data_IF_688468669844
#
_entry.id   IF_688468669844
#
_cell.length_a   1.000
_cell.length_b   1.000
_cell.length_c   1.000
_cell.angle_alpha   90.00
_cell.angle_beta   90.00
_cell.angle_gamma   90.00
#
_symmetry.space_group_name_H-M   'P 1'
#
loop_
_entity.id
_entity.type
_entity.pdbx_description
1 polymer ?
#
# COMPACT_ATOMS: atom_id res chain seq x y z
N UNK A 1 3.41 -12.64 35.11
CA UNK A 1 3.29 -12.42 34.17
C UNK A 1 3.75 -11.06 34.53
N UNK A 2 5.35 -10.99 33.72
CA UNK A 2 6.01 -9.95 33.93
C UNK A 2 5.25 -8.53 33.01
N UNK A 3 5.00 -7.21 33.83
CA UNK A 3 4.76 -6.24 32.76
C UNK A 3 6.16 -5.39 32.27
N UNK A 4 6.01 -5.96 30.58
CA UNK A 4 6.85 -5.10 30.27
C UNK A 4 6.72 -3.68 30.26
N UNK A 5 7.94 -2.90 30.63
CA UNK A 5 8.02 -1.66 31.19
C UNK A 5 8.38 -1.22 29.91
N UNK A 6 6.66 -0.21 29.43
CA UNK A 6 7.24 0.81 28.10
C UNK A 6 8.85 1.41 28.23
N UNK A 7 9.26 1.58 27.43
CA UNK A 7 10.89 1.93 26.73
C UNK A 7 10.33 3.58 26.97
N UNK A 8 10.67 4.57 28.15
CA UNK A 8 10.26 6.00 28.04
C UNK A 8 11.38 6.62 27.04
N UNK A 9 11.03 6.92 25.60
CA UNK A 9 11.83 8.13 24.99
C UNK A 9 12.12 9.14 25.79
N UNK A 10 13.47 9.66 26.26
CA UNK A 10 13.54 10.61 26.55
C UNK A 10 12.74 12.13 26.27
N UNK A 11 12.24 12.63 26.74
CA UNK A 11 11.32 14.06 26.06
C UNK A 11 12.38 15.01 25.88
N UNK A 12 12.70 15.37 24.81
CA UNK A 12 13.04 16.61 24.70
C UNK A 12 11.68 17.68 24.32
N UNK A 13 12.26 18.60 24.99
CA UNK A 13 10.98 19.71 25.28
C UNK A 13 11.24 20.68 24.32
N UNK A 14 10.39 20.21 23.14
CA UNK A 14 10.26 20.98 22.04
C UNK A 14 8.67 21.61 22.51
N UNK A 15 8.11 23.01 21.67
CA UNK A 15 6.80 23.06 22.24
C UNK A 15 6.09 22.13 21.03
N UNK A 16 4.79 21.60 21.66
CA UNK A 16 4.13 20.64 21.45
C UNK A 16 3.55 20.92 20.25
N UNK A 17 3.67 20.51 18.82
CA UNK A 17 2.90 21.14 17.62
C UNK A 17 1.99 20.10 17.61
N UNK A 18 1.05 20.96 17.26
CA UNK A 18 -0.51 20.44 17.11
C UNK A 18 -0.84 20.30 15.20
N UNK A 19 -0.36 18.69 14.75
CA UNK A 19 -1.29 18.87 13.34
C UNK A 19 -2.40 18.59 13.47
N UNK A 20 -3.08 18.96 12.51
CA UNK A 20 -4.50 19.32 12.00
C UNK A 20 -4.59 18.69 10.82
N UNK A 21 -5.34 17.66 11.06
CA UNK A 21 -5.52 16.41 10.25
C UNK A 21 -6.74 16.79 9.33
N UNK A 22 -7.41 16.33 8.28
CA UNK A 22 -8.14 16.20 7.47
C UNK A 22 -8.21 14.76 6.95
N UNK A 23 -9.56 14.04 7.19
CA UNK A 23 -9.61 12.90 6.46
C UNK A 23 -10.27 12.70 5.28
N UNK A 24 -9.85 12.51 3.98
CA UNK A 24 -10.54 11.93 2.54
C UNK A 24 -10.96 10.52 2.82
N UNK A 25 -11.83 10.20 2.82
CA UNK A 25 -12.10 8.58 2.90
C UNK A 25 -12.36 7.98 4.42
N UNK A 26 -13.66 7.83 4.43
CA UNK A 26 -14.17 7.16 5.92
C UNK A 26 -14.78 5.74 5.96
N UNK A 27 -14.09 5.17 5.23
CA UNK A 27 -13.82 3.55 4.78
C UNK A 27 -13.85 2.53 5.77
N UNK A 28 -13.03 1.51 5.78
CA UNK A 28 -12.61 0.80 6.66
C UNK A 28 -11.04 1.41 7.22
N UNK A 29 -10.22 1.50 5.85
CA UNK A 29 -9.02 2.30 6.71
C UNK A 29 -9.41 3.84 7.65
N UNK A 30 -9.63 4.65 6.64
CA UNK A 30 -10.02 5.74 7.38
C UNK A 30 -10.89 5.74 8.36
N UNK A 31 -12.19 5.12 8.56
CA UNK A 31 -12.70 4.28 10.01
C UNK A 31 -11.33 4.13 11.26
N UNK A 32 -10.58 3.19 11.04
CA UNK A 32 -9.79 2.63 11.22
C UNK A 32 -8.71 3.26 12.17
N UNK A 33 -8.20 4.51 11.25
CA UNK A 33 -7.26 5.38 11.78
C UNK A 33 -8.25 6.89 12.79
N UNK A 34 -9.47 7.11 13.10
CA UNK A 34 -10.25 7.85 13.74
C UNK A 34 -10.21 6.93 14.93
N UNK A 35 -10.30 5.33 14.94
CA UNK A 35 -10.13 4.76 16.32
C UNK A 35 -8.83 4.92 17.02
N UNK A 36 -7.77 4.97 15.98
CA UNK A 36 -6.15 5.27 16.51
C UNK A 36 -5.93 6.03 16.95
N UNK A 37 -6.14 7.40 16.28
CA UNK A 37 -5.66 8.45 16.26
C UNK A 37 -6.63 8.54 18.13
N UNK A 38 -7.82 8.49 18.15
CA UNK A 38 -8.66 8.86 19.34
C UNK A 38 -7.93 7.95 20.67
N UNK A 39 -7.37 6.95 20.49
CA UNK A 39 -6.75 5.82 21.39
C UNK A 39 -5.28 6.36 21.56
N UNK A 40 -4.61 6.95 20.39
CA UNK A 40 -3.22 7.21 20.68
C UNK A 40 -2.90 8.47 21.53
N UNK A 41 -2.17 8.43 22.38
CA UNK A 41 -1.67 9.56 23.68
C UNK A 41 -0.29 9.61 23.35
N UNK A 42 0.55 10.55 22.60
CA UNK A 42 1.36 10.52 22.06
C UNK A 42 2.10 11.33 23.12
N UNK A 43 3.65 10.91 23.31
CA UNK A 43 4.38 12.13 24.27
C UNK A 43 5.02 12.83 23.35
N UNK A 44 3.89 14.33 23.19
CA UNK A 44 4.46 15.52 23.19
C UNK A 44 3.99 15.87 21.80
N UNK A 45 3.78 15.53 20.49
CA UNK A 45 2.63 15.44 19.57
C UNK A 45 1.35 15.70 19.84
N UNK A 46 0.72 16.45 19.25
CA UNK A 46 -0.92 16.65 19.37
C UNK A 46 -1.22 15.91 17.96
N UNK A 47 -1.77 15.22 17.51
CA UNK A 47 -2.84 15.02 15.98
C UNK A 47 -4.22 15.19 17.14
N UNK A 48 -4.56 16.40 15.79
CA UNK A 48 -6.42 16.71 15.89
C UNK A 48 -6.61 16.65 14.77
N UNK A 49 -7.72 16.07 14.35
CA UNK A 49 -8.59 16.01 13.20
C UNK A 49 -9.65 16.97 13.28
N UNK A 50 -9.79 17.62 12.59
CA UNK A 50 -10.27 19.19 12.08
C UNK A 50 -11.69 18.62 11.42
N UNK A 51 -11.42 17.20 10.76
CA UNK A 51 -12.56 17.11 9.34
C UNK A 51 -12.15 15.88 8.74
N UNK A 52 -13.36 15.59 8.47
CA UNK A 52 -14.05 14.43 7.32
C UNK A 52 -14.33 14.19 6.00
N UNK A 53 -14.33 13.20 5.20
CA UNK A 53 -15.24 13.64 3.82
C UNK A 53 -15.17 12.21 3.68
N UNK A 54 -16.74 11.71 2.72
CA UNK A 54 -16.48 10.71 2.32
C UNK A 54 -17.13 11.21 0.88
N UNK A 55 -17.59 10.54 -0.36
CA UNK A 55 -18.00 10.69 -1.21
C UNK A 55 -18.71 11.97 -1.69
N UNK A 56 -19.92 12.02 -1.05
CA UNK A 56 -20.90 12.89 -0.69
C UNK A 56 -21.30 14.13 0.17
N UNK A 57 -20.42 13.66 1.66
CA UNK A 57 -20.88 14.51 2.69
C UNK A 57 -19.29 14.87 2.78
N UNK A 58 -19.62 16.36 3.94
CA UNK A 58 -17.97 16.84 4.73
C UNK A 58 -18.75 17.03 5.74
N UNK A 59 -17.79 16.70 6.92
CA UNK A 59 -17.78 17.18 8.37
C UNK A 59 -16.75 17.77 9.35
N UNK A 60 -16.76 19.16 9.29
CA UNK A 60 -15.54 19.69 10.27
C UNK A 60 -15.95 19.59 11.79
N UNK A 61 -14.92 19.01 12.62
CA UNK A 61 -14.97 19.28 14.27
C UNK A 61 -14.52 20.51 14.86
N UNK A 62 -15.22 20.53 15.84
CA UNK A 62 -14.80 22.12 16.59
C UNK A 62 -13.83 21.70 17.53
N UNK A 63 -13.15 22.81 18.64
CA UNK A 63 -11.71 22.56 19.03
C UNK A 63 -12.30 21.70 20.30
N UNK A 64 -12.94 21.10 20.80
CA UNK A 64 -13.87 20.66 22.03
C UNK A 64 -13.75 18.87 21.55
N UNK A 65 -14.08 18.76 20.22
CA UNK A 65 -14.42 17.13 20.18
C UNK A 65 -13.10 16.22 19.91
N UNK A 66 -13.42 15.34 21.26
CA UNK A 66 -11.70 13.93 21.07
C UNK A 66 -12.75 12.89 20.42
N UNK A 67 -14.11 12.85 20.28
CA UNK A 67 -14.81 11.43 19.82
C UNK A 67 -15.61 12.15 18.69
N UNK A 68 -14.86 11.29 17.52
CA UNK A 68 -15.38 11.36 16.08
C UNK A 68 -16.29 10.93 15.64
N UNK A 69 -17.10 11.40 15.66
CA UNK A 69 -18.79 10.20 15.56
C UNK A 69 -19.01 10.86 13.92
N UNK A 70 -19.15 9.09 13.54
CA UNK A 70 -19.24 9.29 12.04
C UNK A 70 -20.89 9.49 11.47
N UNK A 71 -21.42 9.68 12.30
CA UNK A 71 -23.08 9.59 12.23
C UNK A 71 -23.60 10.64 11.67
N UNK A 72 -22.82 11.41 12.27
CA UNK A 72 -22.91 13.12 11.76
C UNK A 72 -22.85 13.82 10.71
N UNK A 73 -21.84 12.82 9.74
CA UNK A 73 -21.34 13.01 8.50
C UNK A 73 -22.32 12.23 7.57
N UNK A 74 -23.35 11.48 7.97
CA UNK A 74 -24.39 11.17 6.89
C UNK A 74 -25.35 12.40 6.47
N UNK A 75 -25.78 13.32 7.62
CA UNK A 75 -26.39 14.32 7.60
C UNK A 75 -25.49 15.75 7.81
N UNK A 76 -24.36 15.78 7.14
CA UNK A 76 -23.40 16.58 6.95
C UNK A 76 -23.22 17.18 5.80
N UNK A 77 -23.18 18.89 4.95
CA UNK A 77 -23.30 19.26 4.00
C UNK A 77 -22.77 18.80 2.91
N UNK A 78 -23.18 18.67 1.43
CA UNK A 78 -22.15 17.84 0.44
C UNK A 78 -20.68 18.46 0.49
N UNK A 79 -20.12 17.73 0.29
CA UNK A 79 -18.96 17.70 -0.03
C UNK A 79 -18.85 18.65 -1.12
N UNK A 80 -17.39 19.76 -0.35
CA UNK A 80 -17.10 20.68 -1.69
C UNK A 80 -15.80 20.91 -1.73
N UNK A 81 -14.94 20.12 -2.77
CA UNK A 81 -13.43 20.49 -2.65
C UNK A 81 -13.04 21.84 -2.70
N UNK A 82 -13.51 22.71 -2.77
CA UNK A 82 -13.05 24.14 -2.95
C UNK A 82 -13.33 25.00 -1.43
N UNK A 83 -14.55 24.71 -1.04
CA UNK A 83 -14.60 24.80 0.83
C UNK A 83 -13.42 24.49 1.34
N UNK A 84 -13.29 22.80 1.29
CA UNK A 84 -12.45 22.29 2.17
C UNK A 84 -10.64 23.06 1.69
N UNK A 85 -10.27 23.28 0.47
CA UNK A 85 -9.50 23.76 -0.09
C UNK A 85 -9.12 24.86 0.62
N UNK A 86 -9.94 25.89 0.70
CA UNK A 86 -10.06 27.12 1.44
C UNK A 86 -9.82 27.13 2.62
N UNK A 87 -10.88 26.27 3.87
CA UNK A 87 -10.67 25.96 5.13
C UNK A 87 -9.05 25.61 5.57
N UNK A 88 -8.76 24.57 4.47
CA UNK A 88 -7.20 24.21 4.99
C UNK A 88 -6.22 25.13 4.79
N UNK A 89 -6.46 26.41 3.78
CA UNK A 89 -5.64 26.87 3.63
C UNK A 89 -5.49 28.44 4.58
N UNK A 90 -6.87 28.21 5.27
CA UNK A 90 -6.97 29.26 6.29
C UNK A 90 -5.97 28.60 7.75
N UNK A 91 -5.47 27.87 7.73
CA UNK A 91 -4.53 27.47 8.71
C UNK A 91 -3.08 27.78 8.47
N UNK A 92 -2.05 28.01 9.54
CA UNK A 92 -1.02 27.99 9.51
C UNK A 92 -0.44 26.81 8.43
N UNK A 93 0.79 27.95 7.33
CA UNK A 93 1.52 26.63 6.49
C UNK A 93 2.13 25.33 7.51
N UNK A 94 2.01 24.31 6.77
CA UNK A 94 2.68 23.54 7.14
C UNK A 94 2.59 22.90 8.68
N UNK A 95 1.34 23.26 8.85
CA UNK A 95 0.71 22.59 9.91
C UNK A 95 -0.82 22.15 9.79
N UNK A 96 -1.22 21.35 8.39
CA UNK A 96 -2.23 20.99 8.01
C UNK A 96 -1.61 19.44 7.20
N UNK A 97 -1.96 18.09 7.52
CA UNK A 97 -2.14 17.44 6.96
C UNK A 97 -3.78 16.72 6.61
N UNK A 98 -3.41 16.74 4.82
CA UNK A 98 -4.34 15.83 4.18
C UNK A 98 -4.10 14.76 4.02
N UNK A 99 -4.78 13.72 4.62
CA UNK A 99 -4.98 11.86 4.60
C UNK A 99 -5.93 11.67 3.57
N UNK A 100 -5.39 10.85 3.13
CA UNK A 100 -6.36 10.16 1.62
C UNK A 100 -5.83 8.71 2.05
N UNK A 101 -7.21 8.08 2.19
CA UNK A 101 -7.63 6.72 2.94
C UNK A 101 -8.26 6.19 1.76
N UNK A 102 -8.74 7.01 0.18
CA UNK A 102 -9.56 7.00 -0.75
C UNK A 102 -9.37 5.96 -2.13
N UNK A 103 -9.77 5.24 -2.64
CA UNK A 103 -8.76 5.06 -3.85
C UNK A 103 -9.62 5.82 -5.43
N UNK A 104 -9.88 7.14 -5.47
CA UNK A 104 -10.39 7.85 -6.29
C UNK A 104 -9.31 8.75 -6.95
N UNK A 105 -9.81 8.94 -7.89
CA UNK A 105 -8.44 9.83 -8.87
C UNK A 105 -8.63 10.94 -8.54
N UNK A 106 -10.41 11.30 -8.60
CA UNK A 106 -10.27 13.03 -8.00
C UNK A 106 -9.90 13.44 -6.83
N UNK A 107 -9.81 12.76 -6.27
CA UNK A 107 -9.13 13.01 -5.08
C UNK A 107 -7.43 13.06 -4.84
N UNK A 108 -7.16 11.96 -5.55
CA UNK A 108 -5.43 12.33 -5.65
C UNK A 108 -5.34 13.50 -7.01
N UNK A 109 -5.90 14.19 -7.78
CA UNK A 109 -6.12 15.03 -8.31
C UNK A 109 -5.71 16.78 -7.49
N UNK A 110 -6.53 16.37 -6.22
CA UNK A 110 -6.21 17.75 -5.41
C UNK A 110 -4.53 17.90 -4.72
N UNK A 111 -3.43 16.62 -4.70
CA UNK A 111 -2.72 16.48 -4.51
C UNK A 111 -1.74 17.90 -4.66
N UNK A 112 -1.16 18.35 -5.91
CA UNK A 112 -0.40 18.98 -6.49
C UNK A 112 -0.84 20.42 -6.22
N UNK A 113 -1.91 20.81 -5.65
CA UNK A 113 -2.97 22.31 -4.71
C UNK A 113 -2.49 22.19 -3.08
N UNK A 114 -2.82 20.95 -2.95
CA UNK A 114 -2.74 21.34 -1.41
C UNK A 114 -1.21 21.37 -1.09
N UNK A 115 -0.33 20.90 -1.67
CA UNK A 115 1.02 20.43 -2.05
C UNK A 115 1.85 21.83 -2.03
N UNK A 116 1.24 22.96 -2.68
CA UNK A 116 1.66 23.95 -3.85
C UNK A 116 1.46 25.26 -2.39
N UNK A 117 0.13 25.08 -1.50
CA UNK A 117 -0.16 25.67 -0.25
C UNK A 117 0.44 25.46 0.83
N UNK A 118 1.27 24.35 1.10
CA UNK A 118 2.19 23.75 2.04
C UNK A 118 1.87 22.65 2.96
N UNK A 119 0.34 22.57 2.24
CA UNK A 119 -0.24 21.30 3.19
C UNK A 119 0.06 20.05 2.60
N UNK A 120 0.29 19.71 4.13
CA UNK A 120 1.12 17.90 3.70
C UNK A 120 0.04 16.70 3.27
N UNK A 121 0.49 15.90 2.52
CA UNK A 121 -0.15 14.91 1.90
C UNK A 121 -0.03 13.83 2.66
N UNK A 122 -0.84 12.51 3.03
CA UNK A 122 -0.15 11.05 3.44
C UNK A 122 -1.43 10.91 2.24
N UNK A 123 -0.64 9.63 1.99
CA UNK A 123 -1.77 8.50 1.01
C UNK A 123 -2.03 7.21 1.58
N UNK A 124 -2.93 6.74 1.64
CA UNK A 124 -2.84 5.03 1.15
C UNK A 124 -2.98 4.63 -0.45
N UNK A 125 -3.72 5.87 -1.45
CA UNK A 125 -3.56 5.64 -2.59
C UNK A 125 -2.92 5.68 -3.26
N UNK A 126 -2.58 4.40 -4.22
CA UNK A 126 -1.64 4.41 -5.21
C UNK A 126 -1.46 5.49 -6.40
N UNK A 127 -2.74 5.66 -6.64
CA UNK A 127 -2.83 6.36 -7.58
C UNK A 127 -1.77 7.13 -8.57
N UNK A 128 -1.96 8.45 -7.82
CA UNK A 128 -0.41 9.59 -7.75
C UNK A 128 0.54 9.20 -8.03
N UNK A 129 1.21 8.06 -7.66
CA UNK A 129 2.54 7.31 -7.22
C UNK A 129 2.60 6.77 -8.87
N UNK A 130 1.65 6.40 -9.43
CA UNK A 130 1.77 5.44 -10.92
C UNK A 130 1.29 5.82 -11.93
N UNK A 131 0.91 7.64 -11.83
CA UNK A 131 0.62 7.63 -13.25
C UNK A 131 1.78 7.91 -13.85
N UNK A 132 1.71 8.76 -15.03
CA UNK A 132 2.95 8.96 -16.01
C UNK A 132 4.15 9.55 -15.31
N UNK A 133 5.32 9.46 -15.48
CA UNK A 133 6.47 9.90 -15.39
C UNK A 133 6.61 11.43 -14.65
N UNK A 134 6.00 12.12 -15.87
CA UNK A 134 5.84 13.80 -16.00
C UNK A 134 5.23 14.17 -14.72
N UNK A 135 3.91 13.58 -14.71
CA UNK A 135 3.12 13.79 -13.28
C UNK A 135 3.59 13.73 -11.84
N UNK A 136 4.05 12.04 -12.24
CA UNK A 136 5.16 11.65 -10.42
C UNK A 136 6.41 12.89 -10.43
N UNK A 137 6.66 13.40 -11.28
CA UNK A 137 7.89 14.17 -11.48
C UNK A 137 7.31 15.41 -10.70
N UNK A 138 6.56 15.76 -11.11
CA UNK A 138 5.78 16.94 -11.08
C UNK A 138 5.20 16.84 -9.69
N UNK A 139 4.61 15.80 -9.30
CA UNK A 139 4.05 16.09 -7.89
C UNK A 139 5.30 15.98 -6.81
N UNK A 140 5.95 14.96 -6.79
CA UNK A 140 7.27 15.05 -5.94
C UNK A 140 8.06 16.34 -6.00
N UNK A 141 8.00 16.91 -7.29
CA UNK A 141 9.21 18.49 -7.21
C UNK A 141 8.11 19.27 -6.19
N UNK A 142 6.69 19.93 -6.80
CA UNK A 142 5.87 20.23 -6.28
C UNK A 142 6.03 20.38 -4.45
N UNK A 143 5.73 19.31 -3.97
CA UNK A 143 5.93 19.02 -2.34
C UNK A 143 7.54 19.34 -2.08
N UNK A 144 8.47 19.28 -2.95
CA UNK A 144 9.75 19.66 -2.84
C UNK A 144 9.92 21.32 -2.77
N UNK A 145 9.47 21.80 -3.31
CA UNK A 145 9.48 23.27 -3.42
C UNK A 145 8.97 24.02 -2.77
N UNK A 146 7.84 23.59 -1.94
CA UNK A 146 7.32 23.96 -1.39
C UNK A 146 7.51 23.97 -0.10
N UNK A 147 8.20 23.06 0.34
CA UNK A 147 8.66 22.53 1.85
C UNK A 147 7.34 21.86 2.42
N UNK A 148 6.33 20.85 1.53
CA UNK A 148 5.86 20.33 1.90
C UNK A 148 5.98 18.80 1.76
N UNK A 149 5.32 18.20 2.56
CA UNK A 149 5.45 16.56 2.34
C UNK A 149 4.69 15.45 1.97
N UNK A 150 4.72 14.95 1.19
CA UNK A 150 4.28 13.79 0.46
C UNK A 150 4.56 12.25 0.71
N UNK A 151 3.73 11.58 2.06
CA UNK A 151 4.04 10.84 2.70
C UNK A 151 3.44 9.51 2.00
N UNK A 152 3.41 8.26 1.81
CA UNK A 152 2.88 7.22 0.86
C UNK A 152 3.18 5.79 1.88
N UNK A 153 3.91 5.46 2.54
CA UNK A 153 4.58 4.32 3.22
C UNK A 153 3.24 3.21 2.47
N UNK A 154 2.07 3.22 3.03
CA UNK A 154 1.22 2.85 2.78
C UNK A 154 0.93 1.45 1.28
N UNK A 155 1.28 2.64 0.56
CA UNK A 155 1.19 2.43 -1.01
C UNK A 155 1.72 0.92 -1.16
N UNK A 156 2.80 0.45 -0.39
CA UNK A 156 3.45 -0.92 -0.59
C UNK A 156 3.93 -1.75 0.27
N UNK A 157 3.10 -3.24 0.41
CA UNK A 157 2.70 -4.23 1.83
C UNK A 157 2.26 -3.11 2.88
N UNK A 158 0.92 -2.76 2.91
CA UNK A 158 0.35 -1.78 3.76
C UNK A 158 1.32 -1.38 5.17
N UNK A 159 1.33 -1.79 6.48
CA UNK A 159 1.78 -1.13 7.44
C UNK A 159 3.31 -1.53 7.30
N UNK A 160 3.88 -2.45 6.71
CA UNK A 160 5.05 -2.77 6.72
C UNK A 160 6.10 -1.58 6.04
N UNK A 161 7.50 -1.45 7.03
CA UNK A 161 8.47 -0.18 6.07
C UNK A 161 9.28 -0.74 4.98
N UNK A 162 8.45 -0.56 4.10
CA UNK A 162 9.57 -0.72 3.28
C UNK A 162 9.78 0.27 2.36
N UNK A 163 8.85 1.12 2.08
CA UNK A 163 9.17 2.14 1.32
C UNK A 163 10.45 3.03 2.58
N UNK A 164 10.42 3.36 3.57
CA UNK A 164 10.83 4.22 4.24
C UNK A 164 12.34 3.39 4.63
N UNK A 165 11.99 1.94 4.81
CA UNK A 165 13.48 0.88 4.51
C UNK A 165 14.26 1.25 3.42
N UNK A 166 14.03 1.26 2.16
CA UNK A 166 14.49 1.49 0.40
C UNK A 166 15.03 2.88 0.72
N UNK A 167 14.48 4.50 1.51
CA UNK A 167 14.77 5.59 1.46
C UNK A 167 15.90 5.89 2.29
N UNK A 168 16.18 5.02 3.76
CA UNK A 168 17.05 5.35 4.46
C UNK A 168 18.19 4.31 3.59
N UNK A 169 18.00 3.58 3.50
CA UNK A 169 19.18 3.19 2.47
C UNK A 169 19.95 3.65 1.53
N UNK A 170 19.29 4.55 0.62
CA UNK A 170 19.20 5.24 -0.33
C UNK A 170 20.23 6.59 0.15
N UNK A 171 19.38 7.19 1.35
CA UNK A 171 19.96 8.44 1.71
C UNK A 171 21.50 8.32 2.96
N UNK A 172 21.32 7.46 3.09
CA UNK A 172 23.19 6.83 3.40
C UNK A 172 23.99 6.37 2.54
N UNK A 173 23.77 6.40 1.05
CA UNK A 173 24.91 6.47 0.09
C UNK A 173 24.70 4.70 -0.15
N UNK A 174 23.62 3.97 0.21
CA UNK A 174 23.86 2.22 -0.09
C UNK A 174 23.06 2.63 -1.58
N UNK A 175 23.15 1.46 -2.33
CA UNK A 175 23.13 1.01 -4.19
C UNK A 175 22.29 0.19 -3.92
N UNK A 176 20.97 0.20 -4.18
CA UNK A 176 19.88 -1.21 -4.47
C UNK A 176 20.34 -1.67 -5.56
N UNK A 177 20.73 -3.17 -5.56
CA UNK A 177 20.58 -3.93 -6.78
C UNK A 177 19.41 -4.72 -7.28
N UNK A 178 18.68 -5.02 -6.40
CA UNK A 178 18.15 -5.62 -6.46
C UNK A 178 16.45 -5.67 -5.94
N UNK A 179 15.58 -5.69 -5.83
CA UNK A 179 14.42 -5.48 -5.17
C UNK A 179 13.30 -6.81 -5.64
N UNK A 180 13.24 -7.76 -4.95
CA UNK A 180 12.25 -8.90 -5.27
C UNK A 180 11.43 -9.60 -4.03
N UNK A 181 10.17 -10.11 -4.92
CA UNK A 181 9.34 -10.72 -3.63
C UNK A 181 7.83 -11.17 -4.01
N UNK A 182 7.09 -11.07 -2.85
CA UNK A 182 5.54 -11.58 -3.16
C UNK A 182 4.92 -10.42 -2.78
N UNK A 183 4.21 -9.57 -3.20
CA UNK A 183 3.20 -8.43 -2.90
C UNK A 183 1.97 -8.08 -2.86
N UNK A 184 1.63 -10.02 -3.34
CA UNK A 184 -0.19 -10.01 -2.91
C UNK A 184 -0.31 -11.25 -2.41
N UNK A 185 -1.27 -10.55 -1.42
CA UNK A 185 -1.90 -11.44 -0.27
C UNK A 185 -2.28 -12.80 -1.05
N UNK A 186 -3.61 -12.20 -2.34
CA UNK A 186 -3.86 -13.17 -2.69
C UNK A 186 -3.21 -14.18 -3.53
N UNK A 187 -2.45 -13.64 -4.38
CA UNK A 187 -1.25 -14.66 -4.85
C UNK A 187 -0.02 -15.95 -3.72
N UNK A 188 -0.08 -14.75 -2.73
CA UNK A 188 0.47 -16.20 -1.72
C UNK A 188 -0.53 -17.43 -1.13
N UNK A 189 -1.88 -16.52 -1.00
CA UNK A 189 -2.80 -17.58 -0.93
C UNK A 189 -2.53 -18.67 -1.94
N UNK A 190 -2.91 -18.23 -3.12
CA UNK A 190 -3.46 -18.85 -4.22
C UNK A 190 -2.31 -20.27 -4.74
N UNK A 191 -0.83 -19.85 -4.45
CA UNK A 191 0.09 -20.53 -4.75
C UNK A 191 0.43 -21.30 -3.79
N UNK A 192 0.32 -21.12 -1.90
CA UNK A 192 0.26 -21.82 -0.98
C UNK A 192 -0.51 -23.22 -0.94
N UNK A 193 -1.86 -22.81 -1.40
CA UNK A 193 -3.07 -24.11 -1.89
C UNK A 193 -2.91 -25.03 -2.92
N UNK A 194 -1.76 -24.32 -3.94
CA UNK A 194 -1.51 -25.18 -5.45
C UNK A 194 -0.31 -25.86 -4.41
N UNK A 195 0.26 -25.87 -3.54
CA UNK A 195 1.57 -26.44 -3.30
C UNK A 195 0.73 -27.67 -2.02
N UNK A 196 0.02 -27.60 -2.03
CA UNK A 196 -1.22 -28.57 -0.99
C UNK A 196 -1.91 -29.27 -2.03
N UNK A 197 -1.61 -29.40 -2.85
CA UNK A 197 -2.58 -30.33 -3.59
C UNK A 197 -3.96 -29.67 -3.98
N UNK A 198 -4.44 -28.36 -3.62
CA UNK A 198 -6.09 -28.09 -4.31
C UNK A 198 -5.52 -27.41 -5.58
N UNK A 199 -6.77 -27.48 -6.11
CA UNK A 199 -6.95 -27.46 -7.97
C UNK A 199 -6.77 -25.79 -7.80
N UNK A 200 -6.40 -25.19 -9.38
CA UNK A 200 -6.06 -23.64 -9.42
C UNK A 200 -7.58 -22.51 -9.77
N UNK A 201 -8.47 -23.85 -9.74
CA UNK A 201 -10.31 -23.41 -9.89
C UNK A 201 -10.45 -23.13 -8.16
N UNK A 202 -10.41 -24.26 -7.63
CA UNK A 202 -10.98 -24.28 -6.03
C UNK A 202 -9.90 -23.30 -5.45
N UNK A 203 -8.50 -23.49 -5.47
CA UNK A 203 -7.96 -21.99 -4.84
C UNK A 203 -8.49 -20.66 -5.06
N UNK A 204 -8.38 -20.20 -6.15
CA UNK A 204 -9.16 -19.14 -6.56
C UNK A 204 -10.51 -18.76 -5.99
N UNK A 205 -11.51 -19.52 -6.35
CA UNK A 205 -12.91 -19.72 -5.93
C UNK A 205 -12.93 -19.53 -4.42
N UNK A 206 -12.33 -20.44 -3.90
CA UNK A 206 -12.12 -20.35 -1.68
C UNK A 206 -11.19 -18.66 -1.12
N UNK A 207 -10.63 -18.55 -2.26
CA UNK A 207 -9.67 -16.81 -2.53
C UNK A 207 -10.73 -16.13 -2.27
N UNK A 208 -11.74 -16.03 -3.18
CA UNK A 208 -12.96 -15.43 -2.95
C UNK A 208 -13.79 -15.12 -2.09
N UNK A 209 -14.14 -16.40 -1.68
CA UNK A 209 -14.83 -16.70 -0.61
C UNK A 209 -14.95 -16.26 0.26
N UNK A 210 -13.35 -16.43 1.20
CA UNK A 210 -12.87 -15.99 2.19
C UNK A 210 -12.22 -14.27 2.18
N UNK A 211 -12.73 -13.97 1.26
CA UNK A 211 -12.30 -12.19 1.07
C UNK A 211 -10.99 -11.89 0.96
N UNK A 212 -10.13 -12.91 0.67
CA UNK A 212 -8.84 -12.92 -0.11
C UNK A 212 -8.90 -12.24 -1.36
N UNK A 213 -9.70 -12.23 -2.23
CA UNK A 213 -9.67 -11.67 -3.29
C UNK A 213 -10.53 -11.05 -3.30
N UNK A 214 -10.50 -9.75 -4.91
CA UNK A 214 -11.59 -9.22 -4.95
C UNK A 214 -12.90 -9.97 -5.24
N UNK A 215 -14.39 -9.15 -5.05
CA UNK A 215 -14.95 -9.46 -6.15
C UNK A 215 -15.44 -10.41 -7.29
N UNK A 216 -14.32 -9.79 -8.51
CA UNK A 216 -13.97 -10.29 -9.29
C UNK A 216 -12.59 -10.41 -9.64
N UNK A 217 -12.40 -12.19 -9.34
CA UNK A 217 -10.43 -12.65 -8.90
C UNK A 217 -9.51 -11.83 -10.39
N UNK A 218 -10.34 -11.78 -11.38
CA UNK A 218 -9.20 -11.11 -12.54
C UNK A 218 -8.60 -9.71 -12.32
N UNK A 219 -8.83 -8.85 -11.30
CA UNK A 219 -8.25 -8.03 -10.28
C UNK A 219 -7.12 -8.29 -10.32
N UNK A 220 -7.24 -9.71 -9.17
CA UNK A 220 -5.76 -9.94 -8.53
C UNK A 220 -4.99 -10.64 -9.37
N UNK A 221 -5.47 -11.47 -10.30
CA UNK A 221 -4.89 -12.31 -11.29
C UNK A 221 -4.14 -11.90 -12.68
N UNK A 222 -4.89 -10.63 -12.69
CA UNK A 222 -4.14 -9.69 -13.64
C UNK A 222 -2.62 -9.32 -13.26
N UNK A 223 -2.30 -9.21 -12.49
CA UNK A 223 -1.00 -8.79 -11.39
C UNK A 223 -0.52 -7.32 -11.14
N UNK A 224 -1.53 -6.69 -12.18
CA UNK A 224 -1.79 -5.13 -12.15
C UNK A 224 -1.27 -4.80 -10.56
N UNK A 225 -2.19 -5.04 -9.42
CA UNK A 225 -1.60 -4.30 -8.43
C UNK A 225 -0.19 -4.51 -8.12
N UNK A 226 0.34 -5.89 -8.43
CA UNK A 226 1.91 -6.25 -8.16
C UNK A 226 2.83 -5.01 -8.85
N UNK A 227 2.33 -5.04 -10.02
CA UNK A 227 2.91 -4.07 -11.44
C UNK A 227 3.21 -2.85 -10.48
N UNK A 228 1.83 -2.22 -10.22
CA UNK A 228 1.88 -0.88 -9.24
C UNK A 228 2.87 -0.98 -8.08
N UNK A 229 2.90 -1.72 -7.45
CA UNK A 229 3.43 -1.32 -6.51
C UNK A 229 5.65 -1.74 -6.72
N UNK A 230 5.72 -2.31 -7.72
CA UNK A 230 7.05 -2.77 -8.31
C UNK A 230 7.09 -0.91 -8.94
N UNK A 231 6.45 -0.68 -9.53
CA UNK A 231 6.30 0.92 -10.10
C UNK A 231 6.98 1.79 -9.40
N UNK A 232 6.04 1.70 -8.07
CA UNK A 232 6.68 2.59 -6.87
C UNK A 232 8.08 2.49 -6.50
N UNK A 233 8.24 1.35 -6.05
CA UNK A 233 10.06 1.28 -5.76
C UNK A 233 10.56 1.18 -6.75
N UNK A 234 10.33 1.08 -7.80
CA UNK A 234 11.61 1.44 -8.74
C UNK A 234 11.77 3.06 -9.07
N UNK A 235 10.35 3.82 -9.04
CA UNK A 235 10.40 5.09 -8.86
C UNK A 235 11.17 6.24 -7.77
N UNK A 236 11.00 5.46 -6.64
CA UNK A 236 11.54 5.78 -5.13
C UNK A 236 13.40 5.38 -5.60
N UNK A 237 13.67 4.22 -6.18
CA UNK A 237 15.18 4.24 -6.46
C UNK A 237 15.42 4.56 -7.18
N UNK A 238 14.86 5.77 -7.93
CA UNK A 238 15.42 6.72 -8.91
C UNK A 238 15.11 6.22 -10.87
N UNK A 239 14.30 5.25 -10.98
CA UNK A 239 14.12 4.81 -12.47
C UNK A 239 13.05 5.21 -12.91
N UNK A 240 13.31 5.67 -14.34
CA UNK A 240 12.22 6.39 -14.71
C UNK A 240 11.76 5.66 -16.00
N UNK A 241 10.17 4.93 -15.68
CA UNK A 241 9.54 4.36 -16.35
C UNK A 241 8.25 4.47 -16.05
N UNK A 242 7.56 3.41 -17.74
CA UNK A 242 5.84 3.75 -17.08
C UNK A 242 5.72 2.88 -17.40
N UNK A 243 3.91 2.51 -17.18
CA UNK A 243 3.40 0.94 -16.90
C UNK A 243 3.78 0.07 -18.39
N UNK A 244 3.79 0.81 -19.36
CA UNK A 244 4.36 -0.13 -20.36
C UNK A 244 5.66 -0.75 -20.62
N UNK A 245 6.44 0.07 -19.77
CA UNK A 245 8.26 -0.44 -19.53
C UNK A 245 8.03 -1.70 -18.68
N UNK A 246 6.89 -2.22 -18.23
CA UNK A 246 6.89 -4.00 -16.94
C UNK A 246 6.07 -4.63 -17.84
N UNK A 247 7.09 -5.70 -17.78
CA UNK A 247 7.04 -7.12 -18.49
C UNK A 247 5.92 -7.67 -16.98
N UNK A 248 4.26 -8.09 -17.30
CA UNK A 248 3.68 -8.44 -16.52
C UNK A 248 3.02 -9.81 -17.19
N UNK A 249 3.18 -11.08 -16.49
CA UNK A 249 2.45 -11.98 -16.61
C UNK A 249 1.29 -12.43 -15.60
N UNK A 250 0.18 -11.93 -16.75
CA UNK A 250 -1.62 -12.20 -16.14
C UNK A 250 -1.83 -13.85 -16.20
N UNK A 251 -2.37 -14.14 -15.23
CA UNK A 251 -2.78 -15.75 -14.90
C UNK A 251 -4.45 -16.03 -15.41
N UNK A 252 -4.68 -14.76 -15.65
CA UNK A 252 -6.15 -15.26 -16.73
C UNK A 252 -5.41 -15.66 -17.90
N UNK A 253 -6.54 -16.84 -18.08
CA UNK A 253 -6.51 -17.68 -19.40
C UNK A 253 -7.11 -16.23 -20.71
N UNK A 254 -6.27 -16.36 -21.64
CA UNK A 254 -6.48 -15.16 -22.47
C UNK A 254 -8.49 -15.83 -23.32
N UNK A 255 -8.80 -16.85 -23.26
CA UNK A 255 -10.41 -17.17 -23.56
C UNK A 255 -11.21 -16.75 -22.54
N UNK A 256 -11.12 -16.25 -21.33
CA UNK A 256 -11.58 -16.04 -19.95
C UNK A 256 -11.29 -14.62 -19.89
N UNK A 257 -10.79 -13.86 -20.68
CA UNK A 257 -10.21 -12.44 -20.11
C UNK A 257 -11.77 -11.60 -20.37
N UNK A 258 -12.62 -11.44 -21.36
CA UNK A 258 -13.54 -11.05 -21.36
C UNK A 258 -14.94 -11.55 -21.54
N UNK A 259 -15.02 -12.25 -20.76
CA UNK A 259 -16.19 -13.36 -19.95
C UNK A 259 -16.82 -12.44 -19.11
N UNK A 260 -18.21 -12.74 -18.87
CA UNK A 260 -18.65 -12.27 -16.84
C UNK A 260 -18.08 -13.42 -16.18
N UNK A 261 -17.61 -12.24 -15.29
CA UNK A 261 -16.97 -12.73 -13.63
C UNK A 261 -17.89 -14.40 -13.63
N UNK A 262 -19.25 -14.67 -13.33
CA UNK A 262 -19.40 -15.96 -13.40
C UNK A 262 -18.97 -16.72 -14.43
N UNK A 263 -19.40 -16.93 -15.51
CA UNK A 263 -18.28 -17.72 -16.45
C UNK A 263 -17.12 -18.00 -16.45
N UNK A 264 -15.94 -16.50 -16.13
CA UNK A 264 -15.25 -16.87 -15.56
C UNK A 264 -14.71 -18.02 -14.67
N UNK A 265 -15.41 -17.88 -13.52
CA UNK A 265 -15.52 -19.06 -12.54
C UNK A 265 -15.83 -20.21 -12.65
N UNK A 266 -17.22 -19.89 -14.02
CA UNK A 266 -17.42 -21.67 -14.01
C UNK A 266 -16.24 -22.56 -14.80
N UNK A 267 -15.66 -21.59 -15.79
CA UNK A 267 -14.53 -22.07 -17.15
C UNK A 267 -13.27 -22.54 -16.39
N UNK A 268 -13.45 -21.65 -14.90
CA UNK A 268 -11.77 -21.57 -14.72
C UNK A 268 -10.67 -23.68 -14.43
N UNK A 269 -12.04 -24.12 -14.25
CA UNK A 269 -11.34 -25.84 -14.00
C UNK A 269 -10.35 -26.25 -15.27
N UNK A 270 -11.06 -25.84 -16.53
CA UNK A 270 -9.88 -26.62 -17.58
C UNK A 270 -9.12 -26.03 -17.60
N UNK A 271 -8.17 -25.22 -16.83
CA UNK A 271 -6.30 -25.06 -16.16
C UNK A 271 -6.03 -25.61 -15.16
N UNK A 272 -7.21 -26.38 -14.36
CA UNK A 272 -6.40 -27.46 -13.49
C UNK A 272 -5.17 -28.20 -13.79
N UNK A 273 -5.31 -29.06 -14.63
CA UNK A 273 -4.54 -29.84 -15.46
C UNK A 273 -3.24 -29.43 -15.60
N UNK A 274 -2.84 -28.19 -16.48
CA UNK A 274 -1.73 -26.98 -16.63
C UNK A 274 -1.45 -26.71 -14.93
N UNK A 275 -1.79 -26.25 -14.68
CA UNK A 275 -1.14 -25.87 -12.75
C UNK A 275 -1.16 -26.77 -12.14
N UNK A 276 -1.59 -27.80 -11.81
CA UNK A 276 -1.07 -29.14 -11.53
C UNK A 276 0.22 -29.95 -12.16
N UNK A 277 0.15 -29.80 -13.62
CA UNK A 277 1.85 -30.48 -14.26
C UNK A 277 2.73 -29.31 -13.76
N UNK A 278 2.57 -28.08 -13.70
CA UNK A 278 3.80 -26.89 -13.59
C UNK A 278 4.06 -27.09 -12.13
N UNK A 279 3.53 -27.59 -11.21
CA UNK A 279 3.43 -27.47 -9.52
C UNK A 279 4.44 -28.59 -9.28
N UNK A 280 4.06 -29.57 -10.17
CA UNK A 280 4.54 -30.78 -9.76
C UNK A 280 6.01 -31.06 -10.37
N UNK A 281 6.11 -30.42 -11.81
CA UNK A 281 7.67 -30.06 -12.34
C UNK A 281 8.37 -28.98 -11.19
N UNK A 282 8.09 -28.44 -10.84
CA UNK A 282 8.63 -27.42 -10.12
C UNK A 282 9.12 -28.15 -8.19
N UNK A 283 8.42 -29.00 -7.92
CA UNK A 283 8.39 -29.92 -7.11
C UNK A 283 9.15 -30.82 -7.29
N UNK A 284 9.21 -31.86 -8.38
CA UNK A 284 10.31 -32.62 -8.68
C UNK A 284 11.75 -31.93 -8.61
N UNK A 285 11.84 -30.56 -8.47
CA UNK A 285 13.22 -30.32 -8.74
C UNK A 285 13.60 -29.32 -7.18
N UNK A 286 13.16 -29.46 -6.48
CA UNK A 286 13.39 -29.05 -4.80
C UNK A 286 12.23 -27.82 -4.47
N UNK A 287 11.58 -27.33 -5.64
CA UNK A 287 11.32 -25.76 -5.97
C UNK A 287 9.76 -25.42 -5.66
N UNK A 288 9.47 -24.10 -5.74
CA UNK A 288 7.28 -23.70 -5.70
C UNK A 288 7.15 -23.06 -6.44
N UNK A 289 6.52 -23.25 -6.66
CA UNK A 289 5.97 -21.75 -7.51
C UNK A 289 5.76 -20.49 -6.68
N UNK A 290 5.70 -19.12 -7.22
CA UNK A 290 5.72 -18.20 -6.02
C UNK A 290 5.40 -17.07 -7.56
N UNK A 291 4.03 -16.04 -7.16
CA UNK A 291 3.98 -15.03 -8.23
C UNK A 291 4.39 -13.94 -7.76
N UNK A 292 5.80 -13.40 -8.39
CA UNK A 292 6.88 -12.68 -7.53
C UNK A 292 6.92 -11.32 -8.65
N UNK A 293 7.40 -9.97 -7.88
CA UNK A 293 8.19 -9.44 -8.59
C UNK A 293 9.67 -8.81 -8.90
N UNK A 294 9.97 -8.70 -9.64
CA UNK A 294 11.50 -8.37 -9.65
C UNK A 294 11.95 -6.72 -10.10
N UNK A 295 12.88 -6.43 -9.75
CA UNK A 295 13.26 -4.95 -10.27
C UNK A 295 15.00 -5.81 -9.95
N UNK A 296 15.15 -5.51 -11.05
CA UNK A 296 16.32 -5.54 -11.45
C UNK A 296 17.29 -5.02 -12.75
N UNK A 297 18.41 -4.26 -12.50
CA UNK A 297 19.23 -3.49 -13.92
C UNK A 297 17.91 -2.56 -14.22
N UNK A 298 17.47 -1.65 -13.44
CA UNK A 298 16.21 -0.87 -14.17
C UNK A 298 15.01 -1.55 -14.85
N UNK A 299 14.70 -2.81 -14.99
CA UNK A 299 14.01 -4.01 -15.23
C UNK A 299 12.66 -4.11 -14.21
N UNK A 300 11.55 -4.00 -14.35
CA UNK A 300 10.72 -4.80 -13.73
C UNK A 300 10.15 -5.93 -14.50
N UNK A 301 9.98 -6.88 -14.03
CA UNK A 301 9.41 -8.20 -14.53
C UNK A 301 8.37 -8.98 -13.28
N UNK A 302 7.44 -9.45 -13.62
CA UNK A 302 5.96 -9.98 -12.81
C UNK A 302 5.78 -10.95 -13.02
N UNK A 303 5.53 -12.14 -12.60
CA UNK A 303 5.09 -13.58 -12.79
C UNK A 303 5.34 -14.52 -12.24
N UNK A 304 4.56 -15.68 -12.22
CA UNK A 304 5.36 -17.08 -12.02
C UNK A 304 6.87 -17.21 -11.79
N UNK A 305 7.38 -17.54 -10.97
CA UNK A 305 8.73 -18.02 -10.88
C UNK A 305 8.86 -19.53 -9.93
N UNK A 306 9.95 -20.50 -10.49
CA UNK A 306 10.41 -21.29 -9.54
C UNK A 306 10.78 -21.11 -8.71
N UNK A 307 10.80 -20.84 -7.25
CA UNK A 307 11.79 -20.66 -6.65
C UNK A 307 12.46 -22.27 -5.23
N UNK A 308 13.42 -21.90 -5.13
CA UNK A 308 13.86 -23.36 -4.17
C UNK A 308 12.86 -23.05 -2.82
N UNK A 309 12.73 -24.33 -2.41
CA UNK A 309 11.45 -24.50 -1.67
C UNK A 309 11.97 -24.13 0.09
N UNK A 310 13.35 -24.04 0.46
CA UNK A 310 14.14 -23.39 1.60
C UNK A 310 14.30 -22.38 1.82
N UNK A 311 13.83 -21.23 0.23
CA UNK A 311 13.70 -20.03 0.39
C UNK A 311 13.09 -18.91 1.37
N UNK A 312 13.15 -17.92 1.56
CA UNK A 312 12.50 -17.16 2.24
C UNK A 312 10.93 -16.78 1.47
N UNK A 313 11.09 -16.69 0.40
CA UNK A 313 10.13 -16.47 -1.02
C UNK A 313 9.61 -18.23 -0.48
N UNK A 314 10.00 -19.03 -1.25
CA UNK A 314 9.34 -20.19 -1.16
C UNK A 314 8.99 -21.20 0.15
N UNK A 315 9.01 -20.12 1.31
CA UNK A 315 8.38 -21.10 2.73
C UNK A 315 7.36 -19.73 2.77
N UNK A 316 7.08 -18.77 1.77
CA UNK A 316 5.94 -17.80 2.29
C UNK A 316 4.27 -18.61 1.72
N UNK A 317 3.68 -18.36 3.15
CA UNK A 317 2.33 -18.81 3.01
C UNK A 317 1.54 -17.88 3.52
N UNK A 318 0.00 -18.40 3.62
CA UNK A 318 -0.87 -17.53 4.27
C UNK A 318 -1.15 -16.22 3.09
N UNK A 319 -1.64 -15.44 3.63
CA UNK A 319 -1.71 -13.95 2.78
C UNK A 319 -0.44 -13.30 3.11
N UNK A 320 0.49 -13.55 3.45
CA UNK A 320 1.57 -13.04 3.89
C UNK A 320 2.18 -12.09 2.36
N UNK A 321 2.78 -10.93 2.95
CA UNK A 321 3.40 -10.67 2.12
C UNK A 321 4.92 -10.44 2.11
N UNK A 322 5.86 -10.56 1.45
CA UNK A 322 7.27 -10.31 1.36
C UNK A 322 8.05 -9.79 0.55
N UNK A 323 9.55 -9.08 1.20
CA UNK A 323 10.13 -8.45 -0.27
C UNK A 323 11.88 -8.47 0.07
N UNK A 324 12.70 -9.16 -0.56
CA UNK A 324 13.68 -8.81 -0.49
C UNK A 324 14.68 -7.58 -1.11
N UNK A 325 15.97 -7.15 -0.80
CA UNK A 325 16.46 -6.05 -1.02
C UNK A 325 17.44 -6.49 -0.63
N UNK A 326 18.28 -6.66 -1.85
CA UNK A 326 19.83 -6.28 -2.25
C UNK A 326 20.49 -5.29 -2.71
N UNK A 327 21.42 -5.04 -1.83
CA UNK A 327 22.33 -4.08 -2.01
C UNK A 327 24.04 -3.69 -1.72
N UNK A 328 24.09 -2.77 -1.69
CA UNK A 328 25.86 -2.43 -1.54
C UNK A 328 26.49 -3.45 -0.37
N UNK A 329 25.15 -3.09 0.87
CA UNK A 329 25.65 -3.33 2.10
C UNK A 329 24.94 -4.85 2.84
N UNK A 330 24.08 -5.07 1.97
CA UNK A 330 23.21 -6.33 2.10
C UNK A 330 23.37 -7.30 0.96
N UNK A 331 24.81 -7.46 0.75
CA UNK A 331 24.81 -8.36 -0.10
C UNK A 331 25.10 -9.93 -0.36
N UNK A 332 25.53 -9.99 0.57
CA UNK A 332 26.09 -11.90 1.25
C UNK A 332 24.19 -12.03 1.62
N UNK A 333 23.29 -11.41 2.22
CA UNK A 333 22.52 -12.06 2.79
C UNK A 333 21.62 -10.79 2.55
N UNK A 334 20.48 -11.03 1.80
CA UNK A 334 19.40 -9.62 1.24
C UNK A 334 18.61 -9.55 2.79
N UNK A 335 18.34 -7.50 2.85
CA UNK A 335 17.25 -7.75 3.89
C UNK A 335 15.95 -7.98 3.56
N UNK A 336 15.73 -9.11 4.18
CA UNK A 336 14.22 -9.30 3.95
C UNK A 336 12.78 -8.60 5.40
N UNK A 337 11.83 -7.90 4.26
CA UNK A 337 10.49 -7.65 5.61
C UNK A 337 9.38 -8.55 5.22
N UNK A 338 8.93 -9.07 6.42
CA UNK A 338 7.92 -9.81 5.74
C UNK A 338 6.64 -9.84 6.84
N UNK A 339 5.22 -10.08 6.94
CA UNK A 339 4.51 -9.74 7.63
C UNK A 339 2.93 -9.51 6.27
N UNK A 340 1.97 -9.32 7.06
CA UNK A 340 0.65 -8.73 6.66
C UNK A 340 0.61 -7.98 5.90
N UNK A 341 0.78 -8.02 3.88
CA UNK A 341 0.18 -6.93 3.16
C UNK A 341 -0.84 -6.21 2.65
N UNK A 342 -1.88 -6.51 3.61
CA UNK A 342 -3.13 -5.87 3.55
C UNK A 342 -3.78 -5.81 5.19
N UNK A 343 -4.87 -5.38 5.04
CA UNK A 343 -5.53 -5.06 6.71
C UNK A 343 -5.77 -3.54 7.20
N UNK A 344 -6.95 -3.24 7.47
CA UNK A 344 -7.59 -2.13 7.66
C UNK A 344 -6.33 -2.04 8.64
N UNK A 345 -6.44 -2.41 9.85
CA UNK A 345 -5.40 -2.20 11.09
C UNK A 345 -4.04 -1.69 10.86
N UNK A 346 -3.50 -2.62 10.15
CA UNK A 346 -2.19 -2.46 9.90
C UNK A 346 -1.83 -1.08 8.51
N UNK A 347 -2.69 -1.06 7.91
CA UNK A 347 -2.70 0.49 7.05
C UNK A 347 -2.86 1.61 7.73
N UNK A 348 -3.88 1.31 8.37
CA UNK A 348 -4.45 2.81 9.31
C UNK A 348 -3.01 3.02 10.19
N UNK A 349 -2.53 1.90 10.79
CA UNK A 349 -1.05 2.35 11.48
C UNK A 349 -0.07 2.81 10.77
N UNK A 350 0.34 2.25 9.66
CA UNK A 350 1.20 2.60 8.48
C UNK A 350 0.89 4.75 8.44
N UNK A 351 -0.44 4.59 7.88
CA UNK A 351 -0.81 6.16 7.58
C UNK A 351 -0.64 6.81 8.85
N UNK A 352 -1.19 6.34 10.33
CA UNK A 352 -0.66 7.44 11.22
C UNK A 352 0.69 7.36 11.37
N UNK A 353 1.65 6.65 11.31
CA UNK A 353 3.44 6.69 11.24
C UNK A 353 3.63 7.28 10.47
N UNK A 354 3.03 7.68 8.92
CA UNK A 354 3.44 8.53 8.06
C UNK A 354 3.05 10.09 8.93
N UNK A 355 1.74 10.55 9.51
CA UNK A 355 1.26 11.66 10.16
C UNK A 355 2.01 12.09 11.17
N UNK A 356 2.55 10.91 11.81
CA UNK A 356 3.78 11.18 12.65
C UNK A 356 5.22 11.70 12.35
N UNK A 357 5.59 11.25 11.15
CA UNK A 357 6.71 11.99 10.81
C UNK A 357 6.81 13.72 10.33
N UNK A 358 5.58 14.17 10.07
CA UNK A 358 5.70 15.63 9.64
C UNK A 358 5.70 16.17 10.41
#
# INVERSE_FOLDING_TARGET
MSQLKAFKIPETRTAKKVMKVFIAGVGAVGSTLLKQIAGFQPNGNQIRVIGVCNSKHMLWFDHSQQNYSLRSLLRGPARDWEEIMEKLSAYEKGSVVFVDTTGNQEVSDLYVRLLSKKIHVVTASKLANTRTQKEYDHLHKTARINGARFLFETNVGAGLPIIETIQNLLITGDVIQEISGVLSGTMTYLFSELDQGRSFSKAVIQARALGYAEPDPRDDLSGEDVARKFMILARICGHRLEREDLEVESLIPEELRDVNATDFLENLHKYDTLWAEKVKEASEKGQRLRYTGKLADGKITIGVESVPADSSIGRLTGTNNLIQIKSSRYSDQNLVIQGPGAGKEVTAAGVLADILKI
#
